data_IF_769963167569
#
_entry.id   IF_769963167569
#
_cell.length_a   1.000
_cell.length_b   1.000
_cell.length_c   1.000
_cell.angle_alpha   90.00
_cell.angle_beta   90.00
_cell.angle_gamma   90.00
#
_symmetry.space_group_name_H-M   'P 1'
#
loop_
_entity.id
_entity.type
_entity.pdbx_description
1 polymer ?
#
# COMPACT_ATOMS: atom_id res chain seq x y z
N UNK A 1 -2.17 21.64 9.23
CA UNK A 1 -3.44 22.11 8.92
C UNK A 1 -2.87 21.03 7.34
N UNK A 2 -3.43 20.41 7.20
CA UNK A 2 -3.33 19.22 5.80
C UNK A 2 -4.15 20.07 4.93
N UNK A 3 -3.53 21.20 4.42
CA UNK A 3 -4.09 21.83 3.08
C UNK A 3 -4.68 21.06 1.78
N UNK A 4 -6.08 21.56 1.72
CA UNK A 4 -6.64 20.74 0.59
C UNK A 4 -6.45 21.56 -0.47
N UNK A 5 -6.04 21.16 -1.89
CA UNK A 5 -6.07 19.55 -2.68
C UNK A 5 -4.76 19.24 -2.29
N UNK A 6 -4.31 17.79 -1.87
CA UNK A 6 -3.28 17.07 -1.71
C UNK A 6 -2.78 16.48 -3.13
N UNK A 7 -1.81 16.38 -3.73
CA UNK A 7 -0.94 16.24 -4.35
C UNK A 7 -0.46 14.38 -4.74
N UNK A 8 -0.62 13.92 -5.05
CA UNK A 8 0.11 12.28 -4.95
C UNK A 8 1.50 12.04 -5.65
N UNK A 9 2.34 12.13 -5.24
CA UNK A 9 3.33 11.22 -5.67
C UNK A 9 4.18 10.58 -5.03
N UNK A 10 5.62 9.44 -5.84
CA UNK A 10 6.32 8.71 -5.66
C UNK A 10 7.59 9.14 -4.91
N UNK A 11 7.84 8.66 -3.77
CA UNK A 11 9.00 8.69 -3.22
C UNK A 11 10.12 8.21 -4.00
N UNK A 12 11.00 8.76 -4.69
CA UNK A 12 12.29 8.29 -5.45
C UNK A 12 13.45 7.81 -4.28
N UNK A 13 14.06 9.02 -3.76
CA UNK A 13 14.60 9.02 -2.62
C UNK A 13 15.33 9.82 -1.86
N UNK A 14 15.28 9.13 -0.33
CA UNK A 14 15.83 9.72 1.07
C UNK A 14 17.24 10.40 1.06
N UNK A 15 17.40 11.82 1.19
CA UNK A 15 18.73 12.52 0.93
C UNK A 15 18.88 12.29 3.00
N UNK A 16 18.32 12.84 3.31
CA UNK A 16 18.46 12.77 5.05
C UNK A 16 16.90 12.44 6.04
N UNK A 17 17.45 12.63 7.36
CA UNK A 17 15.91 12.53 7.99
C UNK A 17 15.07 13.67 8.10
N UNK A 18 14.93 14.89 7.33
CA UNK A 18 14.16 15.74 7.04
C UNK A 18 14.00 16.15 5.30
N UNK A 19 14.80 15.56 4.55
CA UNK A 19 14.31 15.87 3.46
C UNK A 19 14.66 14.34 2.41
N UNK A 20 13.93 14.81 1.56
CA UNK A 20 13.44 13.69 0.76
C UNK A 20 12.95 13.94 -0.86
N UNK A 21 13.66 13.50 -1.69
CA UNK A 21 13.33 13.64 -3.20
C UNK A 21 11.89 12.67 -3.72
N UNK A 22 10.80 13.54 -4.22
CA UNK A 22 9.74 12.80 -4.69
C UNK A 22 9.52 13.39 -6.18
N UNK A 23 8.80 12.21 -7.20
CA UNK A 23 8.04 12.40 -8.48
C UNK A 23 7.10 12.67 -8.41
N UNK A 24 6.63 13.57 -8.62
CA UNK A 24 5.50 13.97 -8.94
C UNK A 24 4.82 13.23 -10.09
N UNK A 25 3.69 12.77 -10.26
CA UNK A 25 2.98 12.66 -11.75
C UNK A 25 2.92 13.45 -12.50
N UNK A 26 3.38 14.29 -12.56
CA UNK A 26 3.45 15.74 -13.28
C UNK A 26 5.11 15.58 -13.96
N UNK A 27 5.86 14.88 -13.44
CA UNK A 27 7.21 14.01 -14.30
C UNK A 27 8.24 15.34 -13.63
N UNK A 28 8.39 16.40 -12.46
CA UNK A 28 9.33 17.33 -12.45
C UNK A 28 9.49 16.36 -10.78
N UNK A 29 10.84 15.58 -10.48
CA UNK A 29 11.70 15.60 -9.57
C UNK A 29 11.98 17.17 -8.53
N UNK A 30 10.68 16.96 -7.09
CA UNK A 30 11.29 18.09 -6.35
C UNK A 30 11.89 17.95 -4.62
N UNK A 31 12.81 17.95 -4.62
CA UNK A 31 13.65 18.59 -2.96
C UNK A 31 12.61 19.26 -2.11
N UNK A 32 12.23 18.13 -1.57
CA UNK A 32 11.21 18.37 -0.41
C UNK A 32 11.07 18.52 1.32
N UNK A 33 10.84 18.85 2.09
CA UNK A 33 10.81 18.27 3.76
C UNK A 33 9.85 17.62 4.19
N UNK A 34 10.34 16.52 4.67
CA UNK A 34 9.46 15.43 5.44
C UNK A 34 8.28 16.42 6.90
N UNK A 35 7.54 16.41 7.07
CA UNK A 35 6.76 16.76 8.36
C UNK A 35 7.02 16.23 9.40
N UNK A 36 7.41 16.60 10.56
CA UNK A 36 7.56 15.76 11.98
C UNK A 36 6.61 14.83 11.64
N UNK A 37 5.30 14.61 11.91
CA UNK A 37 4.23 13.51 12.30
C UNK A 37 4.36 12.35 11.08
N UNK A 38 5.38 12.83 10.24
CA UNK A 38 5.56 11.38 9.32
C UNK A 38 6.32 10.46 10.38
N UNK A 39 5.71 8.86 9.84
CA UNK A 39 6.67 8.20 9.81
C UNK A 39 8.00 7.48 8.94
N UNK A 40 8.83 7.81 9.50
CA UNK A 40 9.78 7.42 8.74
C UNK A 40 10.15 5.92 8.13
N UNK A 41 9.52 5.09 9.52
CA UNK A 41 9.78 3.60 8.97
C UNK A 41 8.96 2.88 7.91
N UNK A 42 8.28 4.09 7.83
CA UNK A 42 6.66 4.08 6.74
C UNK A 42 7.58 4.41 5.42
N UNK A 43 8.33 5.19 5.12
CA UNK A 43 8.76 5.52 3.88
C UNK A 43 9.87 4.64 3.52
N UNK A 44 9.57 4.11 2.56
CA UNK A 44 10.14 3.58 1.91
C UNK A 44 10.53 4.20 -0.06
N UNK A 45 11.42 3.63 -0.60
CA UNK A 45 11.83 4.22 -2.07
C UNK A 45 10.69 3.31 -3.10
N UNK A 46 9.89 4.15 -3.66
CA UNK A 46 8.80 3.30 -4.32
C UNK A 46 7.51 3.54 -3.62
N UNK A 47 7.48 3.95 -2.88
CA UNK A 47 6.25 4.32 -2.40
C UNK A 47 5.29 5.13 -2.54
N UNK A 48 4.13 5.44 -2.37
CA UNK A 48 3.08 6.71 -3.01
C UNK A 48 3.11 7.37 -1.66
N UNK A 49 3.01 8.43 -1.83
CA UNK A 49 3.44 9.67 -0.68
C UNK A 49 2.48 10.97 -0.90
N UNK A 50 1.95 11.52 0.19
CA UNK A 50 1.08 12.50 -0.34
C UNK A 50 2.00 13.73 -0.06
N UNK A 51 1.61 14.66 -1.41
CA UNK A 51 2.10 15.96 -0.82
C UNK A 51 0.94 17.36 -1.02
N UNK A 52 1.92 18.19 -0.31
CA UNK A 52 1.14 19.54 -0.10
C UNK A 52 1.17 20.05 -1.73
N UNK A 53 -0.19 21.02 -2.07
CA UNK A 53 -0.11 20.95 -3.47
C UNK A 53 0.31 22.65 -3.97
N UNK A 54 1.21 23.10 -2.44
CA UNK A 54 1.62 24.50 -2.09
C UNK A 54 3.05 24.64 -2.08
N UNK A 55 3.46 23.81 -1.29
CA UNK A 55 4.58 23.37 -0.45
C UNK A 55 5.26 22.47 -0.93
N UNK A 56 4.92 21.56 -1.95
CA UNK A 56 5.08 19.87 -2.05
C UNK A 56 5.87 19.43 -1.20
N UNK A 57 5.56 19.80 0.18
CA UNK A 57 6.13 19.21 1.62
C UNK A 57 5.35 17.99 1.52
N UNK A 58 6.18 16.57 2.37
CA UNK A 58 5.67 15.44 2.47
C UNK A 58 4.53 15.57 3.74
N UNK A 59 3.39 15.12 3.32
CA UNK A 59 2.24 15.40 4.63
C UNK A 59 1.72 13.99 4.84
N UNK A 60 2.38 13.00 4.61
CA UNK A 60 1.98 11.58 5.24
C UNK A 60 2.82 10.76 3.48
N UNK A 61 2.18 9.26 4.10
CA UNK A 61 2.32 7.68 3.25
C UNK A 61 1.28 7.52 2.57
N UNK A 62 1.04 7.37 1.32
CA UNK A 62 -0.21 6.86 0.91
C UNK A 62 -0.18 5.04 1.19
N UNK A 63 -0.82 4.51 2.20
CA UNK A 63 -0.55 2.99 2.50
C UNK A 63 -1.36 1.94 1.67
N UNK A 64 -2.45 2.32 0.43
CA UNK A 64 -2.86 2.25 -0.26
C UNK A 64 -2.43 1.69 -1.76
N UNK A 65 -1.32 1.47 -1.79
CA UNK A 65 -0.71 0.63 -3.06
C UNK A 65 -1.17 -0.66 -3.08
N UNK A 66 -2.40 -1.45 -2.80
CA UNK A 66 -2.79 -2.48 -2.80
C UNK A 66 -3.30 -3.06 -4.46
N UNK A 67 -3.11 -3.40 -4.88
CA UNK A 67 -2.92 -3.48 -6.40
C UNK A 67 -4.45 -3.86 -6.76
N UNK A 68 -5.10 -2.96 -7.24
CA UNK A 68 -6.49 -3.64 -7.31
C UNK A 68 -6.66 -4.95 -8.02
N UNK A 69 -5.62 -5.77 -8.17
CA UNK A 69 -5.41 -7.40 -8.75
C UNK A 69 -5.17 -8.11 -7.46
N UNK A 70 -4.64 -7.68 -6.72
CA UNK A 70 -4.51 -8.16 -5.12
C UNK A 70 -5.74 -8.53 -4.52
N UNK A 71 -6.63 -7.19 -4.24
CA UNK A 71 -7.58 -7.26 -3.76
C UNK A 71 -8.49 -7.76 -4.38
N UNK A 72 -8.70 -8.21 -5.71
CA UNK A 72 -9.66 -9.18 -6.31
C UNK A 72 -9.08 -10.56 -5.74
N UNK A 73 -7.99 -11.02 -5.63
CA UNK A 73 -7.80 -12.17 -5.25
C UNK A 73 -7.70 -12.07 -3.61
N UNK A 74 -7.78 -11.40 -3.12
CA UNK A 74 -8.34 -11.76 -1.53
C UNK A 74 -9.59 -12.01 -1.28
N UNK A 75 -9.91 -12.97 -1.01
CA UNK A 75 -10.97 -13.97 -0.77
C UNK A 75 -11.78 -13.10 0.42
N UNK A 76 -12.66 -12.03 -0.03
CA UNK A 76 -13.10 -11.61 1.29
C UNK A 76 -14.41 -12.30 1.85
N UNK A 77 -14.53 -13.40 0.92
CA UNK A 77 -15.74 -14.37 2.09
C UNK A 77 -14.79 -15.75 1.67
N UNK A 78 -14.92 -16.26 3.07
CA UNK A 78 -14.76 -17.75 3.19
C UNK A 78 -15.87 -18.73 2.51
N UNK A 79 -15.64 -19.20 1.42
CA UNK A 79 -16.42 -20.45 0.69
C UNK A 79 -17.21 -21.31 1.94
N UNK A 80 -18.67 -20.51 1.71
CA UNK A 80 -19.77 -21.38 2.62
C UNK A 80 -19.78 -22.84 2.36
N UNK A 81 -19.40 -23.19 1.28
CA UNK A 81 -19.69 -24.59 1.20
C UNK A 81 -18.59 -25.53 2.51
N UNK A 82 -19.06 -26.10 3.30
CA UNK A 82 -18.86 -26.91 4.09
C UNK A 82 -18.25 -28.48 3.98
N UNK A 83 -16.97 -29.23 4.28
CA UNK A 83 -16.87 -30.92 3.31
C UNK A 83 -18.00 -31.66 3.77
N UNK A 84 -19.04 -31.27 4.61
CA UNK A 84 -20.29 -31.90 5.09
C UNK A 84 -20.92 -32.08 3.61
N UNK A 85 -21.13 -31.41 2.25
CA UNK A 85 -21.99 -30.95 1.12
C UNK A 85 -21.39 -32.06 0.10
N UNK A 86 -20.34 -31.93 0.38
CA UNK A 86 -18.94 -32.92 -0.57
C UNK A 86 -19.67 -34.71 -0.72
N UNK A 87 -20.55 -34.61 -0.68
CA UNK A 87 -20.95 -36.67 -0.66
C UNK A 87 -19.86 -37.34 -1.30
N UNK A 88 -19.50 -37.97 -0.80
CA UNK A 88 -18.92 -39.15 -1.72
C UNK A 88 -17.14 -38.98 -1.95
N UNK A 89 -16.56 -37.93 -1.21
CA UNK A 89 -15.54 -38.07 -1.72
C UNK A 89 -14.26 -38.19 -0.69
N UNK A 90 -14.84 -38.64 0.94
CA UNK A 90 -14.26 -39.08 2.01
C UNK A 90 -12.52 -39.01 1.87
N UNK A 91 -12.52 -39.84 0.53
CA UNK A 91 -10.85 -40.51 0.92
C UNK A 91 -9.74 -39.40 0.35
N UNK A 92 -10.25 -38.22 -0.94
CA UNK A 92 -9.58 -37.55 -1.30
C UNK A 92 -9.87 -36.04 0.17
N UNK A 93 -10.85 -35.91 1.12
CA UNK A 93 -10.73 -35.24 1.77
C UNK A 93 -9.76 -35.20 2.87
N UNK A 94 -9.56 -36.64 3.09
CA UNK A 94 -8.77 -36.91 4.46
C UNK A 94 -7.17 -36.89 3.94
N UNK A 95 -6.85 -37.11 2.37
CA UNK A 95 -5.63 -36.72 2.00
C UNK A 95 -5.62 -35.01 1.63
N UNK A 96 -6.45 -34.63 1.86
CA UNK A 96 -6.26 -32.99 1.71
C UNK A 96 -6.03 -32.42 3.39
N UNK A 97 -6.82 -33.10 4.18
CA UNK A 97 -6.45 -32.58 5.55
C UNK A 97 -5.00 -33.14 5.87
N UNK A 98 -4.79 -33.83 5.40
CA UNK A 98 -3.30 -34.28 5.99
C UNK A 98 -1.67 -33.63 5.36
N UNK A 99 -2.42 -33.04 4.36
CA UNK A 99 -1.37 -32.11 3.32
C UNK A 99 -1.40 -30.78 3.27
N UNK A 100 -2.38 -30.36 3.99
CA UNK A 100 -2.72 -28.08 4.99
C UNK A 100 -1.89 -28.32 6.16
#
# INVERSE_FOLDING_TARGET
MRGSPMGVGTLEEMIDDDHAIVSSTTGPEYYVSIMSFVDKDLLEPGTSVLLHHKSVSIVGVLTDDTDPLVSVMKLDKAPTESYADIGGLETQIQEVRESV
#
